data_IF_289991525176
#
_entry.id   IF_289991525176
#
_cell.length_a   1.000
_cell.length_b   1.000
_cell.length_c   1.000
_cell.angle_alpha   90.00
_cell.angle_beta   90.00
_cell.angle_gamma   90.00
#
_symmetry.space_group_name_H-M   'P 1'
#
loop_
_entity.id
_entity.type
_entity.pdbx_description
1 polymer ?
#
# COMPACT_ATOMS: atom_id res chain seq x y z
N UNK A 1 9.08 7.94 12.27
CA UNK A 1 9.40 8.14 11.07
C UNK A 1 7.51 8.94 10.11
N UNK A 2 7.92 9.59 9.44
CA UNK A 2 6.96 10.38 8.85
C UNK A 2 6.56 9.91 7.56
N UNK A 3 4.96 9.27 7.45
CA UNK A 3 4.24 9.26 6.13
C UNK A 3 3.46 10.19 6.06
N UNK A 4 4.52 10.45 4.53
CA UNK A 4 4.17 11.06 3.74
C UNK A 4 2.95 10.64 3.04
N UNK A 5 1.60 11.34 2.57
CA UNK A 5 0.08 11.26 1.68
C UNK A 5 1.07 12.14 0.38
N UNK A 6 0.30 11.68 -0.75
CA UNK A 6 0.75 12.26 -2.10
C UNK A 6 -0.26 13.36 -1.75
N UNK A 7 0.50 13.99 -2.92
CA UNK A 7 0.17 14.99 -3.19
C UNK A 7 -1.25 14.95 -3.97
N UNK A 8 -1.97 15.32 -3.35
CA UNK A 8 -3.38 14.94 -4.29
C UNK A 8 -5.14 14.40 -3.33
N UNK A 9 -4.56 14.64 -2.05
CA UNK A 9 -6.17 14.41 -1.42
C UNK A 9 -6.45 12.45 -0.88
N UNK A 10 -5.33 12.01 -1.05
CA UNK A 10 -5.35 10.83 -0.66
C UNK A 10 -6.03 10.70 1.13
N UNK A 11 -6.85 10.00 1.08
CA UNK A 11 -7.60 9.86 2.61
C UNK A 11 -7.55 8.64 3.19
N UNK A 12 -6.94 8.85 4.38
CA UNK A 12 -6.62 7.55 5.05
C UNK A 12 -8.24 7.10 6.04
N UNK A 13 -9.05 8.07 6.43
CA UNK A 13 -10.06 8.04 7.34
C UNK A 13 -10.76 6.93 7.43
N UNK A 14 -10.96 6.44 6.14
CA UNK A 14 -12.15 4.87 5.78
C UNK A 14 -11.17 4.01 5.26
N UNK A 15 -10.33 3.85 5.71
CA UNK A 15 -9.43 2.36 5.44
C UNK A 15 -9.70 1.62 6.06
N UNK A 16 -10.11 0.08 5.70
CA UNK A 16 -10.41 -0.83 5.78
C UNK A 16 -9.32 -1.44 7.52
N UNK A 17 -9.75 -1.55 8.56
CA UNK A 17 -8.36 -1.68 9.54
C UNK A 17 -7.74 -2.65 9.13
N UNK A 18 -7.63 -3.57 8.77
CA UNK A 18 -6.24 -4.07 8.21
C UNK A 18 -5.13 -3.44 7.42
N UNK A 19 -5.50 -2.77 6.09
CA UNK A 19 -5.06 -1.59 5.83
C UNK A 19 -3.93 -0.73 7.10
N UNK A 20 -4.48 -0.38 8.04
CA UNK A 20 -3.64 -0.08 9.06
C UNK A 20 -2.46 -1.15 9.78
N UNK A 21 -2.31 -2.29 9.40
CA UNK A 21 -1.59 -3.96 9.46
C UNK A 21 -0.67 -3.61 8.21
N UNK A 22 -1.28 -3.43 7.05
CA UNK A 22 -0.10 -2.86 5.78
C UNK A 22 0.50 -1.77 6.26
N UNK A 23 -0.09 -0.86 6.42
CA UNK A 23 0.83 0.35 6.64
C UNK A 23 1.64 0.43 7.56
N UNK A 24 1.56 -0.18 8.72
CA UNK A 24 2.59 -0.78 9.79
C UNK A 24 3.32 -1.33 9.36
N UNK A 25 3.33 -2.44 8.58
CA UNK A 25 4.66 -3.27 7.92
C UNK A 25 5.48 -2.47 6.64
N UNK A 26 4.88 -1.92 5.73
CA UNK A 26 5.75 -1.27 5.04
C UNK A 26 6.00 -0.05 5.85
N UNK A 27 5.71 0.85 6.79
CA UNK A 27 6.48 1.39 7.74
C UNK A 27 8.17 0.89 8.22
N UNK A 28 7.63 -0.28 8.65
CA UNK A 28 9.00 -1.36 9.39
C UNK A 28 9.61 -1.56 7.93
N UNK A 29 9.39 -2.12 6.84
CA UNK A 29 10.45 -2.13 5.61
C UNK A 29 10.94 -0.94 5.27
N UNK A 30 10.02 0.53 5.06
CA UNK A 30 10.62 1.67 4.09
C UNK A 30 11.72 2.14 5.46
N UNK A 31 11.66 1.63 6.50
CA UNK A 31 12.55 2.49 7.65
C UNK A 31 14.13 3.32 7.17
N UNK A 32 14.60 3.18 5.85
CA UNK A 32 15.12 3.73 5.55
C UNK A 32 15.12 4.89 4.22
N UNK A 33 14.20 5.33 4.70
CA UNK A 33 13.14 5.91 3.45
C UNK A 33 11.64 6.22 3.21
N UNK A 34 11.49 7.55 2.64
CA UNK A 34 9.84 7.77 2.91
C UNK A 34 8.79 7.00 2.33
N UNK A 35 7.96 6.07 3.23
CA UNK A 35 7.18 5.79 2.87
C UNK A 35 6.41 7.24 2.15
N UNK A 36 5.64 6.38 0.59
CA UNK A 36 4.57 7.57 0.08
C UNK A 36 3.77 6.59 -0.36
N UNK A 37 2.08 7.35 -0.10
CA UNK A 37 0.76 6.35 0.07
C UNK A 37 0.80 7.42 -1.20
N UNK A 38 0.16 6.97 -2.26
CA UNK A 38 0.22 8.11 -3.71
C UNK A 38 -1.59 7.88 -3.91
N UNK A 39 -1.84 6.74 -3.90
CA UNK A 39 -3.58 6.20 -3.57
C UNK A 39 -4.52 5.64 -2.61
N UNK A 40 -5.23 5.94 -2.15
CA UNK A 40 -6.44 5.15 -1.21
C UNK A 40 -7.65 4.66 -1.85
N UNK A 41 -8.67 5.34 -2.45
CA UNK A 41 -10.20 5.02 -2.98
C UNK A 41 -10.51 6.12 -4.24
N UNK A 42 -9.64 7.35 -4.77
CA UNK A 42 -9.90 7.65 -5.76
C UNK A 42 -9.65 7.04 -6.95
N UNK A 43 -9.49 7.41 -8.17
CA UNK A 43 -8.89 7.60 -9.50
C UNK A 43 -9.66 6.50 -10.13
N UNK A 44 -9.33 6.19 -11.25
CA UNK A 44 -9.89 5.26 -12.64
C UNK A 44 -9.35 3.50 -12.07
N UNK A 45 -10.06 2.73 -11.42
CA UNK A 45 -9.61 1.17 -11.04
C UNK A 45 -10.21 0.68 -11.75
N UNK A 46 -10.29 -0.71 -12.10
CA UNK A 46 -10.92 -1.79 -12.72
C UNK A 46 -12.25 -1.73 -11.98
N UNK A 47 -13.03 -2.71 -12.65
CA UNK A 47 -14.32 -3.07 -12.02
C UNK A 47 -14.37 -4.04 -10.65
N UNK A 48 -15.13 -4.03 -9.47
CA UNK A 48 -14.62 -4.32 -8.47
C UNK A 48 -12.88 -4.56 -7.43
N UNK A 49 -12.14 -3.22 -8.10
CA UNK A 49 -11.29 -3.22 -7.44
C UNK A 49 -11.18 -2.60 -5.66
N UNK A 50 -10.25 -3.46 -5.19
CA UNK A 50 -10.40 -3.12 -3.81
C UNK A 50 -9.98 -1.84 -2.83
N UNK A 51 -9.56 -0.84 -4.30
CA UNK A 51 -9.96 0.83 -3.87
C UNK A 51 -10.98 1.39 -3.90
N UNK A 52 -11.92 1.38 -4.13
CA UNK A 52 -13.59 1.30 -4.34
C UNK A 52 -14.00 1.00 -2.76
N UNK A 53 -13.24 -0.33 -2.01
CA UNK A 53 -13.92 -0.81 -0.99
C UNK A 53 -13.06 -0.43 -0.03
N UNK A 54 -12.15 0.83 0.05
CA UNK A 54 -10.93 1.46 1.06
C UNK A 54 -10.49 0.16 2.06
N UNK A 55 -10.14 -0.58 1.03
CA UNK A 55 -9.13 -2.16 1.24
C UNK A 55 -8.19 -2.14 0.45
N UNK A 56 -7.62 -1.05 -0.60
CA UNK A 56 -5.96 -1.19 -1.61
C UNK A 56 -5.95 -0.03 -1.16
N UNK A 57 -4.17 0.09 -0.86
CA UNK A 57 -3.25 1.25 -1.13
C UNK A 57 -1.80 1.18 -2.40
N UNK A 58 -2.25 2.23 -2.92
CA UNK A 58 -0.82 2.38 -3.87
C UNK A 58 0.09 3.15 -3.25
N UNK A 59 1.60 2.55 -3.37
CA UNK A 59 2.79 3.38 -2.08
C UNK A 59 3.73 3.42 -3.87
N UNK A 60 4.39 4.48 -3.59
CA UNK A 60 5.68 4.80 -4.13
C UNK A 60 6.93 3.68 -3.83
N UNK A 61 7.28 3.50 -5.11
CA UNK A 61 8.30 2.02 -5.03
C UNK A 61 9.61 2.81 -4.31
N UNK A 62 10.22 1.85 -3.66
CA UNK A 62 11.60 1.94 -2.61
C UNK A 62 12.32 2.49 -3.84
N UNK A 63 13.46 3.35 -3.20
CA UNK A 63 14.82 2.91 -4.21
C UNK A 63 15.94 2.25 -4.32
N UNK A 64 15.78 0.93 -3.23
CA UNK A 64 16.16 0.37 -2.62
C UNK A 64 15.10 -1.37 -2.79
N UNK A 65 15.77 -1.81 -3.81
CA UNK A 65 14.63 -2.99 -4.57
C UNK A 65 14.67 -4.07 -3.07
N UNK A 66 15.67 -4.37 -2.36
CA UNK A 66 15.66 -5.84 -1.55
C UNK A 66 15.11 -5.38 -0.20
N UNK A 67 14.41 -3.91 -0.62
CA UNK A 67 13.30 -4.03 0.65
C UNK A 67 11.96 -4.66 0.32
N UNK A 68 11.85 -4.43 -1.23
CA UNK A 68 10.63 -5.46 -2.42
C UNK A 68 10.06 -6.56 -1.74
N UNK A 69 11.46 -7.61 -2.11
CA UNK A 69 11.03 -8.82 -1.97
C UNK A 69 10.66 -9.12 -0.50
N UNK A 70 11.66 -8.77 0.82
CA UNK A 70 11.33 -8.78 1.95
C UNK A 70 9.93 -8.33 2.45
N UNK A 71 9.52 -7.09 2.28
CA UNK A 71 8.00 -6.85 2.11
C UNK A 71 7.10 -7.37 1.65
N UNK A 72 7.03 -7.78 0.66
CA UNK A 72 6.41 -8.09 -0.57
C UNK A 72 5.97 -9.97 0.34
N UNK A 73 6.89 -10.64 0.90
CA UNK A 73 6.78 -11.99 1.35
C UNK A 73 6.44 -11.75 2.62
N UNK A 74 6.32 -10.80 3.48
CA UNK A 74 5.90 -10.68 5.13
C UNK A 74 4.39 -10.07 4.90
N UNK A 75 3.79 -9.22 3.88
CA UNK A 75 3.06 -8.53 3.40
C UNK A 75 1.85 -10.08 3.01
N UNK A 76 2.41 -10.65 2.11
CA UNK A 76 1.45 -12.15 1.82
C UNK A 76 1.29 -12.98 2.73
N UNK A 77 2.13 -13.21 3.67
CA UNK A 77 1.79 -14.11 4.62
C UNK A 77 1.18 -13.38 5.90
N UNK A 78 1.10 -12.07 5.91
CA UNK A 78 -0.28 -11.27 6.80
C UNK A 78 -0.75 -11.48 5.89
N UNK A 79 -1.48 -11.40 5.05
CA UNK A 79 -3.02 -11.91 3.91
C UNK A 79 -3.17 -10.96 3.10
N UNK A 80 -2.22 -10.15 2.72
CA UNK A 80 -2.49 -8.93 1.80
C UNK A 80 -1.60 -9.67 0.86
N UNK A 81 -2.35 -8.86 -0.75
CA UNK A 81 -2.06 -9.56 -1.94
C UNK A 81 -1.14 -8.26 -2.25
N UNK A 82 0.17 -8.69 -2.69
CA UNK A 82 0.96 -7.05 -3.61
C UNK A 82 1.41 -7.77 -4.96
N UNK A 83 1.15 -6.58 -5.09
CA UNK A 83 1.33 -6.53 -6.74
C UNK A 83 2.19 -5.09 -7.17
N UNK A 84 3.30 -5.79 -8.03
CA UNK A 84 4.48 -5.01 -8.48
C UNK A 84 3.83 -4.23 -10.06
N UNK A 85 2.91 -2.63 -9.84
CA UNK A 85 3.01 -1.80 -11.02
C UNK A 85 3.62 -1.28 -11.97
N UNK A 86 3.64 -0.81 -12.83
CA UNK A 86 4.29 -0.08 -13.46
C UNK A 86 5.29 1.05 -12.70
N UNK A 87 4.26 1.93 -12.03
CA UNK A 87 4.77 3.12 -11.32
C UNK A 87 4.42 2.86 -9.98
N UNK A 88 4.12 2.47 -9.31
CA UNK A 88 3.61 2.20 -7.81
C UNK A 88 3.60 0.59 -7.47
N UNK A 89 3.38 0.03 -6.06
CA UNK A 89 3.31 -0.87 -5.74
C UNK A 89 1.87 -1.25 -4.73
N UNK A 90 1.13 -1.73 -5.75
CA UNK A 90 -0.39 -2.24 -5.52
C UNK A 90 -0.49 -3.36 -3.97
N UNK A 91 -1.14 -2.98 -3.02
CA UNK A 91 -1.68 -3.63 -2.15
C UNK A 91 -2.86 -3.65 -1.23
N UNK A 92 -3.37 -4.50 -1.47
CA UNK A 92 -5.01 -4.75 -1.13
C UNK A 92 -5.11 -6.08 -0.37
N UNK A 93 -6.03 -5.82 0.69
CA UNK A 93 -6.69 -7.26 1.42
C UNK A 93 -7.78 -7.43 0.88
N UNK A 94 -7.65 -9.07 0.37
CA UNK A 94 -9.11 -9.53 0.70
C UNK A 94 -9.22 -11.13 0.64
N UNK A 95 -9.43 -10.75 1.91
CA UNK A 95 -9.79 -12.10 2.95
C UNK A 95 -10.76 -13.07 1.88
N UNK A 96 -10.44 -14.26 1.36
CA UNK A 96 -10.93 -15.16 0.74
C UNK A 96 -12.14 -16.21 1.74
#
# INVERSE_FOLDING_TARGET
MLIKVGAGGVNLSFLHEEMWLAIKLLCYYYNTEELVITETNKGNHLPYSKHYQNRAIDVRKPKDMTIFTRMKDCLNDAGFDCVEEKTHYHIEYDPK
#
